data_IF_721854574302
#
_entry.id   IF_721854574302
#
_cell.length_a   1.000
_cell.length_b   1.000
_cell.length_c   1.000
_cell.angle_alpha   90.00
_cell.angle_beta   90.00
_cell.angle_gamma   90.00
#
_symmetry.space_group_name_H-M   'P 1'
#
loop_
_entity.id
_entity.type
_entity.pdbx_description
1 polymer ?
#
# COMPACT_ATOMS: atom_id res chain seq x y z
N UNK A 1 -20.21 13.28 -0.84
CA UNK A 1 -19.04 12.78 -0.82
C UNK A 1 -18.62 11.33 -0.82
N UNK A 2 -17.62 10.86 -1.40
CA UNK A 2 -17.77 9.37 -1.81
C UNK A 2 -16.93 9.28 0.15
N UNK A 3 -16.71 8.10 0.87
CA UNK A 3 -15.91 7.83 1.54
C UNK A 3 -14.37 7.46 1.39
N UNK A 4 -13.78 8.09 1.97
CA UNK A 4 -12.07 8.33 1.99
C UNK A 4 -11.76 7.22 3.08
N UNK A 5 -11.02 6.41 2.80
CA UNK A 5 -9.90 5.51 3.43
C UNK A 5 -8.26 5.57 3.18
N UNK A 6 -7.59 5.82 4.65
CA UNK A 6 -6.09 6.03 4.68
C UNK A 6 -5.62 4.64 5.28
N UNK A 7 -5.01 4.38 4.04
CA UNK A 7 -4.14 3.00 4.13
C UNK A 7 -2.60 4.20 5.20
N UNK A 8 -2.38 2.73 5.86
CA UNK A 8 -1.22 2.28 6.78
C UNK A 8 -0.02 1.79 6.32
N UNK A 9 0.95 2.03 6.52
CA UNK A 9 2.25 1.40 6.25
C UNK A 9 1.87 -0.40 6.65
N UNK A 10 1.67 -0.70 7.69
CA UNK A 10 0.77 -2.08 7.77
C UNK A 10 0.35 -2.92 7.26
N UNK A 11 -0.48 -2.04 6.59
CA UNK A 11 -1.82 -2.19 5.55
C UNK A 11 -1.43 -2.92 4.48
N UNK A 12 -0.53 -2.08 3.74
CA UNK A 12 0.26 -2.82 2.41
C UNK A 12 1.06 -3.88 3.06
N UNK A 13 1.96 -3.81 3.61
CA UNK A 13 2.92 -4.67 3.65
C UNK A 13 2.24 -6.04 4.09
N UNK A 14 1.42 -6.62 4.97
CA UNK A 14 -0.13 -7.04 5.44
C UNK A 14 -0.55 -8.05 3.52
N UNK A 15 -0.63 -6.57 3.05
CA UNK A 15 -1.32 -6.95 1.49
C UNK A 15 -0.45 -7.56 0.69
N UNK A 16 0.63 -7.25 0.49
CA UNK A 16 2.13 -7.72 -0.14
C UNK A 16 2.47 -9.08 0.06
N UNK A 17 2.47 -9.17 0.94
CA UNK A 17 3.14 -11.02 1.37
C UNK A 17 1.99 -10.97 1.80
N UNK A 18 0.53 -11.65 1.23
CA UNK A 18 -0.87 -12.39 1.61
C UNK A 18 -0.45 -12.60 3.05
N UNK A 19 -0.78 -11.92 4.11
CA UNK A 19 -0.64 -12.42 5.35
C UNK A 19 -2.40 -11.40 6.05
N UNK A 20 -2.52 -12.14 7.09
CA UNK A 20 -3.88 -11.84 7.64
C UNK A 20 -4.47 -10.44 7.08
N UNK A 21 -5.60 -9.64 6.78
CA UNK A 21 -5.71 -8.59 6.26
C UNK A 21 -5.57 -8.03 4.95
N UNK A 22 -4.93 -9.17 4.31
CA UNK A 22 -4.72 -8.25 2.65
C UNK A 22 -5.90 -8.75 2.15
N UNK A 23 -6.64 -9.28 2.19
CA UNK A 23 -8.51 -9.51 1.49
C UNK A 23 -9.20 -8.46 1.77
N UNK A 24 -8.89 -7.45 2.66
CA UNK A 24 -9.66 -6.33 3.01
C UNK A 24 -8.93 -5.30 2.52
N UNK A 25 -7.75 -5.21 2.00
CA UNK A 25 -6.78 -3.89 1.32
C UNK A 25 -7.12 -4.15 -0.19
N UNK A 26 -7.47 -5.56 -0.86
CA UNK A 26 -8.00 -6.13 -2.19
C UNK A 26 -9.18 -5.27 -2.60
N UNK A 27 -10.12 -5.60 -1.27
CA UNK A 27 -11.48 -5.27 -1.97
C UNK A 27 -11.33 -3.35 -1.63
N UNK A 28 -10.65 -3.31 -0.73
CA UNK A 28 -10.53 -1.52 -0.77
C UNK A 28 -10.09 -0.69 -2.03
N UNK A 29 -9.06 -1.68 -2.40
CA UNK A 29 -8.50 -1.77 -4.24
C UNK A 29 -9.39 -1.48 -4.88
N UNK A 30 -10.45 -2.35 -5.38
CA UNK A 30 -11.07 -2.95 -6.25
C UNK A 30 -12.62 -1.79 -6.09
N UNK A 31 -12.63 -1.22 -4.83
CA UNK A 31 -13.92 -0.26 -4.85
C UNK A 31 -13.19 0.88 -5.43
N UNK A 32 -12.02 1.71 -4.73
CA UNK A 32 -11.78 2.78 -5.40
C UNK A 32 -11.43 2.45 -6.54
N UNK A 33 -10.90 1.36 -7.62
CA UNK A 33 -10.99 1.27 -8.59
C UNK A 33 -12.30 1.19 -9.50
N UNK A 34 -13.35 1.03 -9.11
CA UNK A 34 -14.88 1.20 -9.25
C UNK A 34 -15.25 2.63 -8.94
N UNK A 35 -14.43 3.45 -8.50
CA UNK A 35 -15.17 5.04 -7.92
C UNK A 35 -15.77 4.69 -6.65
N UNK A 36 -15.84 3.97 -6.11
CA UNK A 36 -16.88 3.99 -4.88
C UNK A 36 -15.85 4.90 -3.63
N UNK A 37 -15.08 4.66 -3.63
CA UNK A 37 -14.56 5.07 -2.40
C UNK A 37 -13.34 6.09 -2.74
N UNK A 38 -12.79 6.85 -2.30
CA UNK A 38 -11.15 7.35 -2.14
C UNK A 38 -10.42 6.89 -1.49
N UNK A 39 -9.61 5.97 -1.82
CA UNK A 39 -8.19 5.69 -0.97
C UNK A 39 -6.84 6.31 -1.59
N UNK A 40 -6.26 6.80 0.08
CA UNK A 40 -5.38 7.52 -0.08
C UNK A 40 -4.08 7.18 1.17
N UNK A 41 -2.87 7.20 1.19
CA UNK A 41 -1.77 6.92 1.40
C UNK A 41 -0.82 8.17 1.93
N UNK A 42 -0.25 8.19 3.18
CA UNK A 42 0.37 9.66 3.54
C UNK A 42 1.84 8.90 3.01
N UNK A 43 2.34 10.34 2.19
CA UNK A 43 3.94 9.84 1.97
C UNK A 43 4.78 9.45 3.12
N UNK A 44 4.67 9.78 4.58
CA UNK A 44 5.20 9.13 5.08
C UNK A 44 5.31 7.51 5.61
N UNK A 45 4.14 7.17 5.51
CA UNK A 45 3.71 5.46 5.48
C UNK A 45 4.46 4.84 4.47
N UNK A 46 4.18 5.57 2.83
CA UNK A 46 4.91 5.19 1.25
C UNK A 46 6.60 4.77 1.93
N UNK A 47 7.09 5.93 2.65
CA UNK A 47 8.49 6.10 3.01
C UNK A 47 8.61 4.81 3.73
N UNK A 48 8.59 4.39 4.06
CA UNK A 48 8.24 3.34 5.81
C UNK A 48 8.41 1.84 4.93
N UNK A 49 7.65 2.16 4.12
CA UNK A 49 7.82 0.67 3.40
C UNK A 49 9.02 0.46 2.59
N UNK A 50 8.98 1.72 1.74
CA UNK A 50 10.31 1.95 1.02
C UNK A 50 11.43 1.14 1.60
N UNK A 51 11.58 1.98 2.90
CA UNK A 51 13.51 2.50 3.38
C UNK A 51 13.19 0.72 4.24
N UNK A 52 11.73 -0.10 4.76
CA UNK A 52 12.25 -1.50 4.88
C UNK A 52 12.66 -2.29 4.14
N UNK A 53 11.99 -2.08 2.63
CA UNK A 53 12.75 -3.18 2.20
C UNK A 53 14.49 -2.71 1.47
N UNK A 54 14.40 -1.42 0.81
CA UNK A 54 15.62 -0.76 1.13
C UNK A 54 16.57 -1.23 2.35
N UNK A 55 16.22 -1.38 3.38
CA UNK A 55 17.32 -2.08 4.45
C UNK A 55 17.23 -3.80 4.53
N UNK A 56 16.60 -4.48 3.68
CA UNK A 56 16.38 -5.87 3.57
C UNK A 56 16.90 -5.83 2.45
N UNK A 57 16.59 -5.94 1.42
CA UNK A 57 16.86 -6.03 0.05
C UNK A 57 17.44 -5.33 -1.13
N UNK A 58 17.68 -4.06 -0.42
CA UNK A 58 18.37 -2.76 -1.53
C UNK A 58 17.54 -1.96 -2.39
N UNK A 59 17.83 -1.38 -2.79
CA UNK A 59 17.94 -0.14 -3.37
C UNK A 59 16.50 -0.44 -4.47
N UNK A 60 17.13 -1.17 -5.32
CA UNK A 60 16.51 -1.85 -6.92
C UNK A 60 15.47 -2.59 -6.10
N UNK A 61 15.19 -3.29 -5.27
CA UNK A 61 14.04 -3.94 -4.96
C UNK A 61 12.95 -2.60 -4.59
N UNK A 62 13.74 -2.14 -3.31
CA UNK A 62 12.74 -0.51 -2.87
C UNK A 62 11.79 -0.18 -3.95
N UNK A 63 13.06 0.60 -5.33
CA UNK A 63 12.63 1.00 -6.16
C UNK A 63 11.26 0.53 -7.27
N UNK A 64 11.78 -0.89 -7.02
CA UNK A 64 10.78 -1.80 -7.97
C UNK A 64 9.07 -1.61 -6.94
N UNK A 65 9.44 -2.20 -6.01
CA UNK A 65 7.85 -1.87 -5.13
C UNK A 65 7.28 -0.57 -5.41
N UNK A 66 8.06 0.88 -5.05
CA UNK A 66 7.49 1.75 -4.88
C UNK A 66 6.95 2.77 -6.46
N UNK A 67 7.26 1.43 -7.91
CA UNK A 67 6.60 1.73 -8.80
C UNK A 67 5.39 0.93 -9.12
N UNK A 68 5.16 0.06 -8.19
CA UNK A 68 3.63 -0.88 -8.01
C UNK A 68 2.98 -0.35 -7.27
N UNK A 69 3.41 0.83 -6.66
CA UNK A 69 2.40 1.77 -5.64
C UNK A 69 1.81 2.96 -6.63
N UNK A 70 2.44 3.38 -7.53
CA UNK A 70 2.05 4.51 -8.19
C UNK A 70 1.95 4.31 -9.58
#
# INVERSE_FOLDING_TARGET
MRPIFVLDACSLIAFFNDEAGADVVEKLLVKAWQNDIELIISIINLLEIYYGIYREDGSDMADRTLQKIK
#
